data_IF_268078398489
#
_entry.id   IF_268078398489
#
_cell.length_a   1.000
_cell.length_b   1.000
_cell.length_c   1.000
_cell.angle_alpha   90.00
_cell.angle_beta   90.00
_cell.angle_gamma   90.00
#
_symmetry.space_group_name_H-M   'P 1'
#
loop_
_entity.id
_entity.type
_entity.pdbx_description
1 polymer ?
#
# COMPACT_ATOMS: atom_id res chain seq x y z
N UNK A 1 -13.89 -38.75 -50.90
CA UNK A 1 -15.37 -37.78 -50.37
C UNK A 1 -15.36 -39.06 -49.42
N UNK A 2 -15.68 -38.45 -48.20
CA UNK A 2 -15.83 -39.14 -47.02
C UNK A 2 -17.99 -39.76 -47.10
N UNK A 3 -17.94 -40.32 -47.25
CA UNK A 3 -19.34 -40.94 -47.72
C UNK A 3 -19.97 -41.35 -46.91
N UNK A 4 -19.17 -41.80 -45.76
CA UNK A 4 -19.85 -42.54 -44.05
C UNK A 4 -18.79 -42.13 -43.22
N UNK A 5 -19.64 -42.10 -41.92
CA UNK A 5 -19.01 -42.27 -40.48
C UNK A 5 -18.11 -42.77 -40.47
N UNK A 6 -18.10 -44.58 -41.20
CA UNK A 6 -16.89 -45.44 -40.91
C UNK A 6 -15.88 -45.20 -41.63
N UNK A 7 -16.11 -44.41 -43.04
CA UNK A 7 -14.68 -43.40 -43.94
C UNK A 7 -14.12 -42.54 -43.12
N UNK A 8 -14.85 -41.97 -42.28
CA UNK A 8 -14.07 -40.60 -41.02
C UNK A 8 -13.06 -41.13 -40.12
N UNK A 9 -13.32 -42.55 -39.45
CA UNK A 9 -12.78 -43.25 -38.61
C UNK A 9 -11.56 -43.73 -39.50
N UNK A 10 -11.00 -43.75 -40.22
CA UNK A 10 -10.05 -43.95 -41.29
C UNK A 10 -8.94 -42.83 -41.37
N UNK A 11 -9.55 -41.74 -40.78
CA UNK A 11 -8.61 -40.50 -40.83
C UNK A 11 -8.28 -39.67 -39.35
N UNK A 12 -9.95 -39.95 -38.64
CA UNK A 12 -9.79 -39.07 -37.67
C UNK A 12 -9.93 -40.45 -36.45
N UNK A 13 -8.89 -40.15 -35.65
CA UNK A 13 -9.38 -41.10 -33.75
C UNK A 13 -10.84 -40.71 -33.74
N UNK A 14 -11.40 -41.68 -33.01
CA UNK A 14 -12.43 -41.44 -32.27
C UNK A 14 -12.45 -40.60 -31.30
N UNK A 15 -11.68 -40.31 -30.38
CA UNK A 15 -11.28 -40.01 -29.08
C UNK A 15 -11.29 -38.63 -29.43
N UNK A 16 -11.35 -38.12 -30.54
CA UNK A 16 -11.12 -36.56 -31.45
C UNK A 16 -12.68 -36.19 -31.97
N UNK A 17 -13.93 -36.91 -31.89
CA UNK A 17 -14.92 -36.89 -32.82
C UNK A 17 -16.01 -36.81 -31.08
N UNK A 18 -16.96 -35.88 -31.28
CA UNK A 18 -17.50 -36.32 -30.28
C UNK A 18 -18.92 -37.03 -30.55
N UNK A 19 -19.74 -37.16 -29.74
CA UNK A 19 -20.48 -38.59 -29.78
C UNK A 19 -21.29 -38.61 -31.07
N UNK A 20 -22.35 -37.35 -31.82
CA UNK A 20 -23.00 -37.04 -32.57
C UNK A 20 -22.22 -37.28 -34.28
N UNK A 21 -20.74 -37.88 -34.13
CA UNK A 21 -20.22 -38.00 -35.45
C UNK A 21 -19.48 -39.36 -35.07
N UNK A 22 -19.83 -40.42 -33.82
CA UNK A 22 -19.69 -41.83 -33.32
C UNK A 22 -18.38 -41.42 -33.02
N UNK A 23 -17.89 -40.38 -32.28
CA UNK A 23 -16.76 -40.73 -31.31
C UNK A 23 -17.23 -40.64 -29.65
N UNK A 24 -15.78 -40.91 -29.02
CA UNK A 24 -15.89 -40.65 -27.92
C UNK A 24 -15.20 -39.35 -27.22
N UNK A 25 -15.26 -37.96 -27.55
CA UNK A 25 -14.92 -36.83 -27.08
C UNK A 25 -16.24 -36.38 -26.48
N UNK A 26 -16.06 -36.57 -24.93
CA UNK A 26 -17.33 -35.55 -24.14
C UNK A 26 -17.13 -33.90 -24.35
N UNK A 27 -18.35 -33.06 -25.06
CA UNK A 27 -18.03 -32.38 -25.56
C UNK A 27 -19.93 -31.74 -25.57
N UNK A 28 -19.85 -30.07 -24.55
CA UNK A 28 -21.27 -29.84 -24.25
C UNK A 28 -21.08 -28.55 -24.96
N UNK A 29 -21.75 -27.91 -25.70
CA UNK A 29 -21.23 -26.94 -26.42
C UNK A 29 -21.73 -25.36 -25.39
N UNK A 30 -23.04 -25.86 -24.42
CA UNK A 30 -23.02 -24.95 -23.59
C UNK A 30 -22.57 -24.81 -22.12
N UNK A 31 -21.98 -25.57 -21.91
CA UNK A 31 -20.75 -25.25 -21.12
C UNK A 31 -19.40 -24.79 -21.70
N UNK A 32 -18.96 -25.29 -22.59
CA UNK A 32 -17.89 -24.39 -23.27
C UNK A 32 -18.27 -22.99 -23.61
N UNK A 33 -19.33 -22.25 -23.73
CA UNK A 33 -20.20 -21.34 -23.98
C UNK A 33 -19.60 -20.28 -22.53
N UNK A 34 -20.30 -20.96 -21.64
CA UNK A 34 -20.30 -20.40 -20.14
C UNK A 34 -18.77 -20.40 -19.80
N UNK A 35 -17.75 -21.31 -19.96
CA UNK A 35 -16.38 -21.28 -19.51
C UNK A 35 -15.83 -20.11 -20.38
N UNK A 36 -15.64 -19.98 -21.25
CA UNK A 36 -15.01 -19.05 -22.25
C UNK A 36 -15.76 -17.15 -21.83
N UNK A 37 -17.16 -17.51 -21.69
CA UNK A 37 -17.84 -16.39 -21.53
C UNK A 37 -17.44 -15.88 -19.67
N UNK A 38 -17.44 -17.04 -18.70
CA UNK A 38 -16.73 -16.47 -17.68
C UNK A 38 -15.26 -16.29 -17.65
N UNK A 39 -14.58 -16.71 -18.14
CA UNK A 39 -12.98 -16.29 -18.64
C UNK A 39 -12.97 -14.95 -18.95
N UNK A 40 -13.53 -14.48 -20.16
CA UNK A 40 -13.83 -13.07 -20.89
C UNK A 40 -14.05 -12.21 -19.63
N UNK A 41 -14.79 -12.51 -19.14
CA UNK A 41 -15.70 -11.54 -18.01
C UNK A 41 -14.28 -11.46 -16.83
N UNK A 42 -13.76 -12.12 -16.49
CA UNK A 42 -12.74 -11.85 -16.01
C UNK A 42 -11.41 -11.58 -16.19
N UNK A 43 -11.27 -11.38 -17.48
CA UNK A 43 -10.53 -10.92 -17.88
C UNK A 43 -10.46 -9.31 -17.89
N UNK A 44 -11.77 -8.91 -18.24
CA UNK A 44 -11.91 -7.61 -18.43
C UNK A 44 -12.26 -6.81 -16.90
N UNK A 45 -12.80 -7.87 -16.09
CA UNK A 45 -12.77 -7.15 -14.18
C UNK A 45 -10.98 -7.23 -14.12
N UNK A 46 -10.48 -7.88 -14.46
CA UNK A 46 -8.55 -7.92 -14.03
C UNK A 46 -8.17 -6.53 -14.68
N UNK A 47 -8.80 -6.36 -16.45
CA UNK A 47 -7.61 -4.76 -16.66
C UNK A 47 -8.57 -4.28 -16.59
N UNK A 48 -10.05 -3.80 -15.78
CA UNK A 48 -10.48 -3.05 -15.57
C UNK A 48 -9.99 -2.42 -13.94
N UNK A 49 -9.68 -3.82 -12.94
CA UNK A 49 -8.75 -3.17 -11.55
C UNK A 49 -7.22 -3.13 -11.86
N UNK A 50 -6.82 -3.51 -12.67
CA UNK A 50 -5.46 -2.85 -13.27
C UNK A 50 -5.39 -1.16 -13.54
N UNK A 51 -6.43 -0.63 -14.50
CA UNK A 51 -6.43 0.17 -14.67
C UNK A 51 -6.97 1.25 -13.57
N UNK A 52 -7.59 0.81 -12.64
CA UNK A 52 -7.85 1.72 -11.39
C UNK A 52 -6.58 1.86 -10.81
N UNK A 53 -6.33 0.79 -10.53
CA UNK A 53 -4.71 0.53 -9.90
C UNK A 53 -3.50 1.86 -10.16
N UNK A 54 -3.66 2.01 -11.50
CA UNK A 54 -2.61 2.79 -12.02
C UNK A 54 -3.16 4.23 -12.21
N UNK A 55 -4.46 4.13 -12.67
CA UNK A 55 -4.96 5.54 -12.17
C UNK A 55 -4.61 6.22 -10.77
N UNK A 56 -4.79 5.17 -9.86
CA UNK A 56 -4.26 5.96 -8.83
C UNK A 56 -3.29 6.10 -7.94
N UNK A 57 -2.07 5.05 -8.63
CA UNK A 57 -0.50 5.38 -8.73
C UNK A 57 -0.22 6.31 -8.92
N UNK A 58 -0.70 6.73 -10.37
CA UNK A 58 -0.50 8.34 -11.02
C UNK A 58 -1.01 9.73 -10.42
N UNK A 59 -2.12 9.30 -9.74
CA UNK A 59 -2.81 10.03 -8.44
C UNK A 59 -1.74 10.36 -7.28
N UNK A 60 -1.12 9.50 -7.00
CA UNK A 60 -0.36 9.53 -5.86
C UNK A 60 1.22 10.26 -6.24
N UNK A 61 1.71 9.54 -7.54
CA UNK A 61 2.90 10.33 -8.02
C UNK A 61 2.76 11.93 -8.21
N UNK A 62 1.77 12.56 -8.59
CA UNK A 62 1.50 13.94 -8.96
C UNK A 62 0.93 15.09 -8.00
N UNK A 63 1.04 14.32 -6.94
CA UNK A 63 0.00 15.42 -5.51
C UNK A 63 1.41 15.80 -5.01
N UNK A 64 1.26 17.43 -4.97
CA UNK A 64 2.25 18.00 -4.29
C UNK A 64 2.28 17.70 -2.72
N UNK A 65 3.36 17.54 -1.89
CA UNK A 65 3.25 17.66 -0.69
C UNK A 65 2.43 18.61 0.19
N UNK A 66 1.48 18.20 1.23
CA UNK A 66 0.73 19.05 2.04
C UNK A 66 1.90 20.05 2.62
N UNK A 67 1.65 21.52 2.22
CA UNK A 67 2.31 22.14 3.46
C UNK A 67 2.24 22.39 4.81
N UNK A 68 1.04 21.69 5.03
CA UNK A 68 0.58 21.72 6.66
C UNK A 68 0.81 20.09 7.19
N UNK A 69 0.89 20.21 8.40
CA UNK A 69 0.34 18.95 9.07
C UNK A 69 -1.02 17.81 8.99
N UNK A 70 -1.79 18.68 9.48
CA UNK A 70 -2.86 18.20 9.21
C UNK A 70 -3.72 18.06 8.20
N UNK A 71 -3.41 19.06 7.02
CA UNK A 71 -3.69 18.59 5.85
C UNK A 71 -3.06 17.17 5.05
N UNK A 72 -1.70 16.98 5.59
CA UNK A 72 -0.97 15.53 5.68
C UNK A 72 -1.10 14.46 6.18
N UNK A 73 -1.86 14.57 7.27
CA UNK A 73 -2.54 13.71 7.98
C UNK A 73 -3.86 12.94 7.12
N UNK A 74 -5.02 14.19 7.18
CA UNK A 74 -6.18 13.50 6.08
C UNK A 74 -5.88 13.49 4.87
N UNK A 75 -4.81 13.73 4.02
CA UNK A 75 -4.17 12.63 2.71
C UNK A 75 -3.59 11.39 2.78
N UNK A 76 -3.18 11.20 3.86
CA UNK A 76 -2.77 9.63 4.75
C UNK A 76 -3.59 8.87 4.81
N UNK A 77 -4.67 9.33 5.52
CA UNK A 77 -5.78 8.61 5.92
C UNK A 77 -6.85 8.22 4.56
N UNK A 78 -6.72 9.64 3.61
CA UNK A 78 -7.71 9.32 2.38
C UNK A 78 -6.57 8.23 1.36
N UNK A 79 -5.54 7.88 1.26
CA UNK A 79 -4.50 7.60 0.08
C UNK A 79 -4.97 5.70 0.93
N UNK A 80 -4.77 5.95 2.06
CA UNK A 80 -4.59 4.64 2.91
C UNK A 80 -6.00 4.09 2.47
N UNK A 81 -7.14 4.81 2.59
CA UNK A 81 -8.99 3.56 2.65
C UNK A 81 -8.99 3.52 1.23
N UNK A 82 -8.68 4.48 0.16
CA UNK A 82 -8.53 4.06 -1.09
C UNK A 82 -8.15 3.36 -1.47
N UNK A 83 -6.65 2.84 -1.28
CA UNK A 83 -5.89 1.48 -0.91
C UNK A 83 -6.25 0.37 -0.52
N UNK A 84 -6.59 0.39 0.47
CA UNK A 84 -7.68 -0.60 1.39
C UNK A 84 -8.79 -1.35 0.27
N UNK A 85 -9.08 -0.41 -0.68
CA UNK A 85 -10.65 -0.82 -0.93
C UNK A 85 -9.83 -1.33 -2.44
N UNK A 86 -9.03 -1.01 -2.59
CA UNK A 86 -8.44 -1.79 -3.99
C UNK A 86 -7.67 -2.76 -3.52
N UNK A 87 -7.35 -3.36 -2.46
CA UNK A 87 -7.07 -4.27 -2.07
C UNK A 87 -7.94 -5.27 -1.94
N UNK A 88 -8.94 -4.86 -1.68
CA UNK A 88 -10.28 -5.57 -1.41
C UNK A 88 -11.29 -5.90 -2.84
N UNK A 89 -11.16 -5.42 -4.02
CA UNK A 89 -11.25 -5.94 -4.87
C UNK A 89 -10.15 -7.31 -5.32
N UNK A 90 -9.05 -6.77 -5.54
CA UNK A 90 -8.19 -7.67 -5.82
C UNK A 90 -8.19 -8.53 -5.37
N UNK A 91 -8.70 -9.29 -3.96
CA UNK A 91 -8.88 -9.83 -3.37
C UNK A 91 -10.56 -11.08 -3.15
N UNK A 92 -10.80 -10.22 -3.64
CA UNK A 92 -12.39 -10.80 -4.25
C UNK A 92 -12.54 -11.72 -5.66
N UNK A 93 -11.39 -10.27 -6.63
CA UNK A 93 -10.99 -11.25 -7.99
C UNK A 93 -10.00 -12.37 -7.71
N UNK A 94 -9.64 -12.32 -7.21
CA UNK A 94 -8.65 -13.80 -7.01
C UNK A 94 -9.37 -14.42 -6.53
N UNK A 95 -10.25 -14.79 -5.47
CA UNK A 95 -10.99 -15.67 -5.11
C UNK A 95 -11.91 -16.39 -6.27
N UNK A 96 -12.37 -15.65 -7.13
CA UNK A 96 -13.30 -15.50 -8.12
C UNK A 96 -12.72 -16.24 -9.14
N UNK A 97 -11.67 -16.27 -9.74
CA UNK A 97 -10.45 -16.70 -10.25
C UNK A 97 -10.04 -18.04 -10.27
N UNK A 98 -10.06 -18.38 -8.51
CA UNK A 98 -9.51 -19.65 -8.35
C UNK A 98 -10.93 -20.59 -8.44
N UNK A 99 -11.87 -20.06 -7.98
CA UNK A 99 -13.36 -20.74 -8.02
C UNK A 99 -13.44 -20.63 -9.38
N UNK A 100 -13.70 -20.18 -10.11
CA UNK A 100 -13.37 -20.06 -11.58
C UNK A 100 -12.31 -21.71 -12.41
N UNK A 101 -10.94 -21.22 -12.24
CA UNK A 101 -10.43 -22.06 -12.20
C UNK A 101 -10.82 -23.93 -11.92
N UNK A 102 -11.49 -24.05 -10.51
CA UNK A 102 -11.42 -25.22 -9.95
C UNK A 102 -12.97 -25.34 -10.41
N UNK A 103 -13.63 -24.91 -11.13
CA UNK A 103 -15.20 -25.40 -12.07
C UNK A 103 -14.50 -25.57 -13.21
N UNK A 104 -13.55 -25.33 -14.04
CA UNK A 104 -13.35 -25.78 -15.21
C UNK A 104 -12.67 -27.25 -15.29
N UNK A 105 -11.76 -27.38 -13.88
CA UNK A 105 -10.90 -28.57 -13.92
C UNK A 105 -12.09 -29.90 -13.12
N UNK A 106 -13.25 -29.62 -12.91
CA UNK A 106 -13.84 -30.20 -12.13
C UNK A 106 -14.50 -31.47 -13.07
N UNK A 107 -14.74 -31.79 -14.05
CA UNK A 107 -14.28 -33.10 -15.11
C UNK A 107 -13.26 -34.11 -14.62
N UNK A 108 -11.78 -33.72 -14.04
CA UNK A 108 -11.13 -33.86 -13.98
C UNK A 108 -10.92 -34.44 -12.34
N UNK A 109 -11.35 -34.11 -12.14
CA UNK A 109 -11.49 -33.98 -9.64
C UNK A 109 -12.25 -35.16 -9.72
N UNK A 110 -13.53 -35.05 -10.23
CA UNK A 110 -14.73 -36.13 -9.84
C UNK A 110 -14.56 -37.85 -10.38
N UNK A 111 -13.67 -38.15 -11.30
CA UNK A 111 -13.32 -38.94 -11.84
C UNK A 111 -11.71 -39.65 -12.25
N UNK A 112 -11.37 -40.33 -11.91
CA UNK A 112 -9.81 -40.64 -11.93
C UNK A 112 -9.69 -40.93 -13.68
N UNK A 113 -10.63 -41.36 -14.11
CA UNK A 113 -10.78 -41.72 -15.81
C UNK A 113 -11.23 -40.87 -16.40
N UNK A 114 -11.64 -39.63 -16.57
CA UNK A 114 -11.70 -38.94 -16.76
C UNK A 114 -10.68 -37.68 -16.84
N UNK A 115 -10.28 -37.08 -18.12
CA UNK A 115 -9.52 -36.50 -18.29
C UNK A 115 -9.81 -34.90 -19.04
N UNK A 116 -9.35 -33.82 -19.06
CA UNK A 116 -9.83 -32.71 -19.59
C UNK A 116 -9.72 -33.02 -20.89
N UNK A 117 -10.67 -32.38 -22.04
CA UNK A 117 -10.64 -31.99 -23.42
C UNK A 117 -9.80 -30.93 -23.37
N UNK A 118 -9.21 -31.41 -24.94
CA UNK A 118 -8.50 -30.11 -25.87
C UNK A 118 -9.01 -28.48 -25.36
N UNK A 119 -9.93 -28.30 -25.14
CA UNK A 119 -10.48 -26.92 -25.17
C UNK A 119 -10.35 -26.49 -23.70
N UNK A 120 -11.06 -27.32 -22.72
CA UNK A 120 -10.70 -27.25 -21.33
C UNK A 120 -9.39 -27.31 -20.56
N UNK A 121 -8.48 -27.57 -21.35
CA UNK A 121 -7.14 -27.65 -20.90
C UNK A 121 -6.38 -26.23 -21.50
N UNK A 122 -6.82 -25.54 -22.18
CA UNK A 122 -6.72 -23.78 -23.11
C UNK A 122 -7.04 -23.68 -22.00
N UNK A 123 -8.58 -23.37 -21.36
CA UNK A 123 -9.15 -22.71 -20.88
C UNK A 123 -8.79 -22.83 -19.42
N UNK A 124 -7.97 -24.14 -19.04
CA UNK A 124 -7.05 -23.83 -17.53
C UNK A 124 -5.90 -23.07 -17.78
N UNK A 125 -5.30 -23.29 -19.13
CA UNK A 125 -3.85 -22.44 -19.27
C UNK A 125 -3.91 -21.22 -19.41
N UNK A 126 -5.06 -20.72 -20.05
CA UNK A 126 -5.69 -18.97 -19.47
C UNK A 126 -5.91 -18.16 -18.67
N UNK A 127 -6.76 -19.47 -17.96
CA UNK A 127 -7.54 -18.98 -16.42
C UNK A 127 -5.88 -18.62 -15.62
N UNK A 128 -5.24 -19.72 -15.38
CA UNK A 128 -3.68 -19.94 -14.81
C UNK A 128 -2.98 -18.75 -14.82
N UNK A 129 -2.57 -18.50 -16.25
CA UNK A 129 -1.98 -17.29 -16.85
C UNK A 129 -2.49 -16.10 -16.62
N UNK A 130 -4.08 -15.67 -16.37
CA UNK A 130 -4.81 -14.47 -15.73
C UNK A 130 -4.52 -14.16 -14.26
N UNK A 131 -4.50 -15.40 -13.69
CA UNK A 131 -4.38 -15.22 -12.41
C UNK A 131 -2.88 -15.17 -12.07
N UNK A 132 -1.98 -15.22 -12.55
CA UNK A 132 -0.63 -14.93 -12.86
C UNK A 132 -0.41 -13.40 -13.24
N UNK A 133 -0.84 -12.92 -13.62
CA UNK A 133 -1.19 -11.22 -13.67
C UNK A 133 -1.79 -10.78 -12.86
N UNK A 134 -2.90 -11.15 -12.44
CA UNK A 134 -3.31 -10.89 -11.25
C UNK A 134 -2.35 -10.61 -10.06
N UNK A 135 -1.66 -11.59 -9.88
CA UNK A 135 -0.94 -11.64 -8.63
C UNK A 135 0.46 -10.67 -8.71
N UNK A 136 0.84 -10.78 -10.13
CA UNK A 136 2.27 -10.04 -10.26
C UNK A 136 1.43 -8.54 -10.08
N UNK A 137 0.09 -8.20 -10.62
CA UNK A 137 -0.22 -6.52 -10.21
C UNK A 137 -0.85 -6.39 -9.13
N UNK A 138 -0.72 -7.20 -8.34
CA UNK A 138 -1.13 -7.14 -6.51
C UNK A 138 0.21 -6.79 -6.09
N UNK A 139 1.09 -7.02 -6.98
CA UNK A 139 2.56 -7.19 -5.84
C UNK A 139 3.01 -5.91 -6.58
N UNK A 140 3.00 -5.52 -7.45
CA UNK A 140 3.45 -4.38 -7.98
C UNK A 140 2.59 -3.02 -7.01
N UNK A 141 1.67 -3.38 -7.09
CA UNK A 141 0.91 -2.42 -6.53
C UNK A 141 1.17 -2.23 -4.78
N UNK A 142 1.42 -2.98 -4.14
CA UNK A 142 1.68 -3.19 -2.71
C UNK A 142 3.61 -2.27 -2.39
N UNK A 143 4.15 -3.31 -4.09
CA UNK A 143 5.84 -2.34 -3.76
C UNK A 143 5.42 -1.08 -3.91
N UNK A 144 4.87 -0.58 -4.91
CA UNK A 144 4.69 1.10 -5.30
C UNK A 144 4.01 1.48 -3.96
N UNK A 145 2.57 1.22 -3.45
CA UNK A 145 2.59 1.72 -2.43
C UNK A 145 3.20 1.56 -1.14
N UNK A 146 3.83 0.68 -0.62
CA UNK A 146 5.04 0.67 0.35
C UNK A 146 5.85 1.66 0.47
N UNK A 147 6.62 1.90 -0.59
CA UNK A 147 7.66 3.20 -1.37
C UNK A 147 7.00 4.70 -1.24
N UNK A 148 5.76 4.69 -1.75
CA UNK A 148 4.75 5.76 -1.28
C UNK A 148 4.37 6.13 0.17
N UNK A 149 4.54 5.71 0.48
CA UNK A 149 3.61 5.42 2.17
C UNK A 149 4.65 5.53 3.36
N UNK A 150 5.46 5.04 3.09
CA UNK A 150 7.21 5.45 3.68
C UNK A 150 7.65 6.82 3.62
N UNK A 151 7.61 7.68 2.09
CA UNK A 151 7.84 8.50 1.88
C UNK A 151 6.95 9.58 2.00
N UNK A 152 5.29 9.52 2.37
CA UNK A 152 4.52 10.09 2.75
C UNK A 152 4.62 10.40 4.34
N UNK A 153 4.83 9.42 5.21
CA UNK A 153 5.14 9.80 6.80
C UNK A 153 6.48 9.84 7.02
N UNK A 154 7.22 9.85 6.36
CA UNK A 154 8.76 10.40 6.40
C UNK A 154 8.49 12.01 6.20
N UNK A 155 7.58 12.22 5.14
CA UNK A 155 7.35 14.05 5.25
C UNK A 155 7.01 14.03 6.24
N UNK A 156 5.79 13.99 6.78
CA UNK A 156 5.00 13.98 7.92
C UNK A 156 6.00 14.10 9.43
N UNK A 157 6.73 13.17 9.72
CA UNK A 157 7.50 13.09 10.59
C UNK A 157 8.16 14.64 10.59
N UNK A 158 9.08 14.63 9.05
CA UNK A 158 10.02 15.50 9.22
C UNK A 158 9.05 17.37 9.60
N UNK A 159 7.89 17.26 8.75
CA UNK A 159 7.28 18.50 9.42
C UNK A 159 6.48 18.54 10.63
N UNK A 160 6.51 17.65 11.40
CA UNK A 160 6.22 17.48 12.83
C UNK A 160 7.50 17.76 14.01
N UNK A 161 8.74 17.13 13.21
CA UNK A 161 10.15 17.27 13.61
C UNK A 161 9.98 19.34 13.75
N UNK A 162 10.16 19.50 12.24
CA UNK A 162 10.52 20.84 12.46
C UNK A 162 9.73 22.03 13.42
N UNK A 163 8.33 21.48 13.22
CA UNK A 163 7.66 22.19 13.83
C UNK A 163 7.86 22.29 15.49
N UNK A 164 8.36 21.17 15.84
CA UNK A 164 8.19 21.13 17.70
C UNK A 164 9.55 22.00 17.67
N UNK A 165 10.55 21.88 16.71
CA UNK A 165 12.21 22.52 17.12
C UNK A 165 12.07 23.73 16.82
N UNK A 166 10.82 24.25 16.64
CA UNK A 166 11.03 26.10 16.53
C UNK A 166 10.14 26.40 17.22
N UNK A 167 8.92 25.39 17.90
CA UNK A 167 8.21 25.81 19.07
C UNK A 167 9.53 26.00 20.38
N UNK A 168 10.15 25.10 20.28
CA UNK A 168 10.99 24.27 21.17
C UNK A 168 12.12 25.72 21.59
N UNK A 169 12.64 25.96 20.40
CA UNK A 169 13.58 26.82 20.20
C UNK A 169 13.46 28.25 21.10
N UNK A 170 12.06 29.24 20.09
CA UNK A 170 11.51 30.19 20.44
C UNK A 170 11.26 30.30 21.89
N UNK A 171 10.57 29.09 22.48
CA UNK A 171 10.34 29.24 23.64
C UNK A 171 11.74 29.21 24.92
N UNK A 172 13.03 28.44 24.02
CA UNK A 172 14.42 28.93 24.68
C UNK A 172 15.05 30.06 24.55
N UNK A 173 14.54 31.05 23.32
CA UNK A 173 15.60 31.88 23.29
C UNK A 173 14.47 32.81 24.12
N UNK A 174 13.11 32.72 24.54
CA UNK A 174 12.67 33.93 25.29
C UNK A 174 13.19 33.30 26.63
N UNK A 175 13.21 32.50 27.02
CA UNK A 175 13.64 32.52 28.72
C UNK A 175 15.38 32.66 28.48
N UNK A 176 15.61 32.69 27.66
CA UNK A 176 17.33 33.24 27.47
C UNK A 176 17.34 35.21 27.74
N UNK A 177 16.47 35.58 27.12
CA UNK A 177 15.94 36.99 26.80
C UNK A 177 15.67 37.08 28.23
N UNK A 178 14.68 37.03 28.66
CA UNK A 178 14.20 36.63 29.78
C UNK A 178 15.34 36.89 31.12
N UNK A 179 16.39 35.96 30.87
CA UNK A 179 16.94 35.58 31.88
C UNK A 179 18.42 36.56 32.24
N UNK A 180 18.38 37.26 30.49
CA UNK A 180 19.50 38.30 30.12
C UNK A 180 19.09 39.98 30.74
N UNK A 181 17.52 39.99 31.46
CA UNK A 181 16.86 41.04 32.19
C UNK A 181 17.07 41.09 33.37
N UNK A 182 17.60 39.77 33.94
CA UNK A 182 17.82 39.78 35.20
C UNK A 182 19.89 40.11 35.69
N UNK A 183 19.96 41.75 35.80
CA UNK A 183 21.07 42.04 35.89
C UNK A 183 21.25 42.72 36.90
N UNK A 184 19.84 42.68 38.25
CA UNK A 184 20.08 43.61 39.09
C UNK A 184 20.43 42.45 40.46
N UNK A 185 21.07 42.61 41.42
CA UNK A 185 22.00 42.02 42.20
C UNK A 185 21.34 42.20 43.74
N UNK A 186 20.20 43.32 43.46
CA UNK A 186 19.63 43.72 45.18
C UNK A 186 20.67 44.43 46.00
N UNK A 187 19.42 45.37 46.40
CA UNK A 187 19.86 46.60 47.66
C UNK A 187 19.91 46.00 49.19
N UNK A 188 18.82 45.22 49.00
CA UNK A 188 17.72 45.00 50.64
C UNK A 188 17.71 43.71 50.58
N UNK A 189 17.68 43.05 51.75
CA UNK A 189 17.07 41.72 52.13
C UNK A 189 15.70 41.78 51.45
N UNK A 190 14.89 41.92 51.41
CA UNK A 190 13.71 42.25 50.76
C UNK A 190 13.36 42.47 49.25
N UNK A 191 14.15 42.84 48.71
CA UNK A 191 15.13 43.04 47.16
C UNK A 191 15.29 41.81 46.71
N UNK A 192 16.38 41.18 47.43
CA UNK A 192 17.06 40.02 46.98
C UNK A 192 15.99 38.77 47.16
N UNK A 193 15.20 38.77 48.44
CA UNK A 193 14.34 37.44 48.62
C UNK A 193 13.28 37.44 47.36
N UNK A 194 12.64 38.70 47.12
CA UNK A 194 11.92 39.12 45.26
C UNK A 194 12.93 38.21 44.19
N UNK A 195 14.29 38.51 44.11
CA UNK A 195 14.76 38.38 42.74
C UNK A 195 14.99 36.95 43.07
N UNK A 196 15.32 36.37 43.94
CA UNK A 196 15.56 34.62 44.28
C UNK A 196 13.98 34.16 43.80
N UNK A 197 12.80 34.58 44.06
CA UNK A 197 11.43 34.11 44.00
C UNK A 197 11.34 34.31 42.34
N UNK A 198 11.65 34.78 42.02
CA UNK A 198 11.47 35.30 40.16
C UNK A 198 12.58 34.34 39.62
N UNK A 199 13.86 34.15 39.77
CA UNK A 199 14.95 33.47 39.37
C UNK A 199 13.96 31.80 39.62
N UNK A 200 14.14 31.72 40.79
CA UNK A 200 13.33 29.97 40.75
C UNK A 200 11.96 30.01 40.22
N UNK A 201 11.41 31.33 39.58
CA UNK A 201 10.14 30.82 38.37
C UNK A 201 10.68 30.60 37.41
N UNK A 202 11.82 31.78 36.94
CA UNK A 202 12.40 31.39 35.32
C UNK A 202 12.73 29.99 35.43
N UNK A 203 13.95 29.22 36.06
CA UNK A 203 14.32 28.14 36.42
C UNK A 203 13.51 26.62 36.26
N UNK A 204 12.12 26.96 37.14
CA UNK A 204 10.95 26.18 36.46
C UNK A 204 10.35 26.11 35.22
N UNK A 205 10.31 27.06 34.30
CA UNK A 205 10.07 27.54 33.34
C UNK A 205 10.69 27.12 32.19
N UNK A 206 12.33 26.80 32.67
CA UNK A 206 13.56 26.44 31.66
C UNK A 206 13.36 24.74 31.87
N UNK A 207 13.21 24.38 32.83
CA UNK A 207 13.28 23.04 33.05
C UNK A 207 12.13 22.19 32.04
N UNK A 208 10.89 22.63 32.28
CA UNK A 208 10.11 21.85 31.29
C UNK A 208 10.49 22.19 29.74
N UNK A 209 10.97 23.49 29.48
CA UNK A 209 11.45 23.64 28.14
C UNK A 209 12.62 22.64 27.66
N UNK A 210 13.72 22.28 28.33
CA UNK A 210 14.77 21.91 28.03
C UNK A 210 14.39 19.95 28.24
N UNK A 211 13.58 19.92 29.36
CA UNK A 211 12.87 18.61 28.51
C UNK A 211 12.62 17.92 27.63
N UNK A 212 11.63 19.37 26.82
CA UNK A 212 11.23 18.89 25.31
C UNK A 212 12.36 19.13 24.39
N UNK A 213 12.92 20.06 24.41
CA UNK A 213 14.07 20.15 23.77
C UNK A 213 15.65 18.57 24.02
N UNK A 214 15.17 17.94 25.06
CA UNK A 214 15.85 16.56 25.05
C UNK A 214 14.87 15.61 24.64
N UNK A 215 13.62 16.07 24.89
CA UNK A 215 12.98 14.97 24.02
C UNK A 215 13.04 14.63 22.82
N UNK A 216 12.78 16.19 21.89
CA UNK A 216 13.36 16.41 20.62
C UNK A 216 14.36 15.77 19.86
N UNK A 217 15.50 15.73 20.80
CA UNK A 217 17.09 15.64 20.15
C UNK A 217 16.87 13.60 20.18
N UNK A 218 15.57 13.46 21.33
CA UNK A 218 16.26 12.00 21.40
C UNK A 218 15.29 11.13 20.02
N UNK A 219 14.08 11.88 19.38
CA UNK A 219 12.95 11.67 18.30
C UNK A 219 14.23 11.73 17.18
N UNK A 220 14.88 13.04 17.17
CA UNK A 220 15.86 13.55 15.76
C UNK A 220 16.60 12.50 15.89
N UNK A 221 17.28 11.59 16.85
CA UNK A 221 18.32 10.52 16.79
C UNK A 221 17.79 9.12 16.09
N UNK A 222 15.99 8.93 16.37
CA UNK A 222 15.94 7.97 16.23
C UNK A 222 14.98 7.74 14.55
N UNK A 223 14.63 9.26 13.91
CA UNK A 223 14.57 9.74 12.57
C UNK A 223 15.96 9.12 11.93
N UNK A 224 17.22 9.63 12.34
CA UNK A 224 18.38 9.35 11.64
C UNK A 224 18.76 7.94 11.95
N UNK A 225 18.23 6.92 12.78
CA UNK A 225 18.42 6.01 12.79
C UNK A 225 17.65 5.01 11.66
N UNK A 226 16.77 5.54 11.86
CA UNK A 226 15.68 4.67 10.66
C UNK A 226 16.00 5.20 9.29
N UNK A 227 17.09 5.41 8.97
CA UNK A 227 17.06 5.87 7.58
C UNK A 227 16.60 7.19 6.95
N UNK A 228 16.10 7.78 7.30
CA UNK A 228 14.93 8.65 7.32
C UNK A 228 15.69 10.14 6.16
N UNK A 229 14.44 9.81 5.03
CA UNK A 229 15.41 10.89 3.78
C UNK A 229 16.20 12.13 3.77
N UNK A 230 15.81 12.65 5.18
CA UNK A 230 15.97 14.15 5.71
C UNK A 230 16.70 14.02 6.80
N UNK A 231 17.90 13.16 6.76
CA UNK A 231 19.05 13.03 7.75
C UNK A 231 19.31 14.52 8.06
N UNK A 232 19.89 14.94 6.63
CA UNK A 232 21.07 16.03 6.54
C UNK A 232 19.97 17.70 7.09
N UNK A 233 18.82 17.66 7.06
CA UNK A 233 17.96 18.38 7.79
C UNK A 233 18.10 18.40 9.29
N UNK A 234 17.64 16.59 9.57
CA UNK A 234 17.59 16.63 10.91
C UNK A 234 18.32 16.89 12.09
N UNK A 235 19.54 16.47 11.34
CA UNK A 235 21.14 16.51 12.56
C UNK A 235 21.69 17.32 13.19
N UNK A 236 21.66 18.49 12.29
CA UNK A 236 22.19 20.10 12.39
C UNK A 236 21.08 20.91 13.77
N UNK A 237 19.97 20.51 13.76
CA UNK A 237 18.77 20.68 14.65
C UNK A 237 18.72 20.25 15.80
N UNK A 238 19.26 18.61 15.92
CA UNK A 238 19.28 18.19 17.40
C UNK A 238 20.91 18.35 17.85
N UNK A 239 21.43 19.02 17.07
CA UNK A 239 22.93 19.59 17.95
C UNK A 239 22.82 20.72 18.40
N UNK A 240 22.10 21.54 17.70
CA UNK A 240 21.52 22.98 18.22
C UNK A 240 21.14 23.44 19.26
#
# INVERSE_FOLDING_TARGET
>A
MLNSVSDLHGYIDKSQLTEDLGGTLEYRHSQWINHRTAIENFAMSLKTTAEMLQMFGACLATKELPSSVLSAEDLLMSHTRQRDKLQDELKLLGKQGTTLLSCIQEPATKSPTSKLNPSELENVTTMERLLLQLDETERAFNQFWSEHHLKLNQCLQLQHFERNFYEVKLALDSLLAEQAEFTDIGDSVICVEQLLKEHKNLEGKGQDTLEKAQLLSIIGDQLIQSHHYAVDSIRPRCVE
#
